data_IF_699758592996
#
_entry.id   IF_699758592996
#
_cell.length_a   1.000
_cell.length_b   1.000
_cell.length_c   1.000
_cell.angle_alpha   90.00
_cell.angle_beta   90.00
_cell.angle_gamma   90.00
#
_symmetry.space_group_name_H-M   'P 1'
#
loop_
_entity.id
_entity.type
_entity.pdbx_description
1 polymer ?
#
# COMPACT_ATOMS: atom_id res chain seq x y z
N UNK A 1 57.86 11.27 -11.55
CA UNK A 1 56.99 10.29 -12.18
C UNK A 1 55.58 9.70 -12.76
N UNK A 2 54.85 9.41 -13.41
CA UNK A 2 53.27 8.95 -13.23
C UNK A 2 53.31 8.06 -12.13
N UNK A 3 54.07 7.19 -11.55
CA UNK A 3 53.83 6.59 -10.86
C UNK A 3 54.10 6.89 -9.56
N UNK A 4 55.01 7.76 -9.15
CA UNK A 4 54.84 8.45 -7.94
C UNK A 4 53.16 9.16 -7.67
N UNK A 5 52.92 9.78 -8.29
CA UNK A 5 51.55 10.65 -8.29
C UNK A 5 50.29 9.61 -8.45
N UNK A 6 50.25 8.38 -8.79
CA UNK A 6 49.09 7.62 -8.35
C UNK A 6 49.77 6.56 -7.35
N UNK A 7 50.76 6.54 -6.62
CA UNK A 7 50.89 6.00 -5.60
C UNK A 7 50.27 7.14 -4.46
N UNK A 8 50.51 8.11 -4.66
CA UNK A 8 50.46 8.74 -3.59
C UNK A 8 48.92 9.17 -3.55
N UNK A 9 48.04 9.46 -4.62
CA UNK A 9 47.00 9.27 -4.71
C UNK A 9 46.55 8.29 -3.73
N UNK A 10 46.31 6.89 -3.97
CA UNK A 10 46.29 5.88 -3.62
C UNK A 10 45.92 5.48 -1.75
N UNK A 11 47.29 6.69 -1.49
CA UNK A 11 47.64 6.18 0.25
C UNK A 11 46.84 7.37 0.67
N UNK A 12 46.71 8.51 0.25
CA UNK A 12 45.93 9.30 0.66
C UNK A 12 44.46 9.40 0.63
N UNK A 13 43.86 8.64 -0.60
CA UNK A 13 42.41 8.49 -0.67
C UNK A 13 42.11 7.18 0.41
N UNK A 14 42.96 5.95 1.32
CA UNK A 14 42.84 5.63 1.93
C UNK A 14 42.67 6.36 3.54
N UNK A 15 43.59 7.64 3.91
CA UNK A 15 43.99 8.33 4.94
C UNK A 15 42.23 9.60 4.88
N UNK A 16 41.69 9.90 4.06
CA UNK A 16 41.14 10.94 3.58
C UNK A 16 39.66 10.18 4.18
N UNK A 17 39.61 8.78 3.68
CA UNK A 17 38.24 8.38 4.36
C UNK A 17 38.05 8.23 5.65
N UNK A 18 39.22 7.85 6.47
CA UNK A 18 38.63 7.64 7.56
C UNK A 18 38.38 9.05 8.35
N UNK A 19 38.15 10.23 7.52
CA UNK A 19 37.60 11.38 8.38
C UNK A 19 36.46 11.24 7.80
N UNK A 20 35.18 11.54 9.67
CA UNK A 20 33.84 11.83 9.36
C UNK A 20 32.94 12.51 8.57
N UNK A 21 33.92 13.79 8.25
CA UNK A 21 32.87 14.53 7.51
C UNK A 21 33.21 15.16 6.01
N UNK A 22 31.60 14.44 4.95
CA UNK A 22 31.96 14.00 3.99
C UNK A 22 32.48 15.33 3.39
N UNK A 23 31.67 16.76 3.61
CA UNK A 23 31.87 17.55 3.18
C UNK A 23 33.20 18.19 3.16
N UNK A 24 34.79 17.70 4.10
CA UNK A 24 35.93 18.12 4.31
C UNK A 24 36.65 17.10 3.19
N UNK A 25 36.20 15.68 3.55
CA UNK A 25 36.23 14.28 2.49
C UNK A 25 36.53 14.89 1.07
N UNK A 26 35.64 15.83 0.32
CA UNK A 26 35.38 16.24 -0.82
C UNK A 26 36.38 16.89 -1.10
N UNK A 27 36.27 18.51 -0.69
CA UNK A 27 37.44 19.64 -0.63
C UNK A 27 38.99 18.99 -0.55
N UNK A 28 39.07 18.06 0.30
CA UNK A 28 40.74 17.13 0.43
C UNK A 28 40.64 16.35 -0.95
N UNK A 29 39.87 15.62 -1.59
CA UNK A 29 39.82 14.76 -2.79
C UNK A 29 40.24 15.72 -3.80
N UNK A 30 39.73 17.16 -3.59
CA UNK A 30 39.61 18.28 -4.83
C UNK A 30 40.94 18.85 -4.91
N UNK A 31 41.55 18.95 -4.30
CA UNK A 31 42.69 19.35 -3.44
C UNK A 31 44.11 18.39 -4.08
N UNK A 32 43.57 17.01 -3.81
CA UNK A 32 44.56 15.79 -4.61
C UNK A 32 44.72 15.55 -5.66
N UNK A 33 43.32 15.83 -6.55
CA UNK A 33 43.16 16.15 -7.80
C UNK A 33 43.72 16.94 -9.02
N UNK A 34 44.25 18.64 -8.19
CA UNK A 34 44.95 19.47 -8.52
C UNK A 34 46.38 19.11 -8.51
N UNK A 35 46.53 18.70 -7.39
CA UNK A 35 48.47 18.39 -7.18
C UNK A 35 48.39 17.24 -7.92
N UNK A 36 47.96 16.20 -8.01
CA UNK A 36 48.58 14.75 -9.10
C UNK A 36 48.08 14.74 -10.33
N UNK A 37 47.13 15.66 -10.96
CA UNK A 37 47.01 16.04 -12.26
C UNK A 37 46.24 14.97 -12.76
N UNK A 38 45.48 14.03 -11.83
CA UNK A 38 44.62 12.84 -12.34
C UNK A 38 43.28 13.83 -12.44
N UNK A 39 42.89 14.94 -13.30
CA UNK A 39 41.41 15.42 -12.97
C UNK A 39 40.39 14.28 -13.75
N UNK A 40 39.79 13.53 -12.90
CA UNK A 40 38.31 13.25 -13.38
C UNK A 40 38.12 11.78 -12.97
N UNK A 41 38.26 10.80 -12.17
CA UNK A 41 38.21 9.30 -11.31
C UNK A 41 37.51 10.32 -10.17
N UNK A 42 36.39 10.93 -10.73
CA UNK A 42 35.06 10.56 -9.36
C UNK A 42 34.65 9.67 -8.79
N UNK A 43 35.63 9.08 -7.46
CA UNK A 43 34.98 8.27 -6.65
C UNK A 43 33.23 8.49 -6.90
N UNK A 44 33.08 7.21 -7.28
CA UNK A 44 32.29 6.44 -7.77
C UNK A 44 31.91 5.70 -6.03
N UNK A 45 31.65 6.63 -5.37
CA UNK A 45 30.90 5.97 -3.85
C UNK A 45 29.83 5.11 -4.59
N UNK A 46 29.53 3.91 -4.56
CA UNK A 46 28.62 3.11 -4.24
C UNK A 46 28.21 3.41 -3.28
N UNK A 47 26.88 4.41 -3.99
CA UNK A 47 25.81 4.94 -3.11
C UNK A 47 24.96 3.68 -3.41
N UNK A 48 24.86 2.97 -1.71
CA UNK A 48 24.19 2.30 -1.75
C UNK A 48 22.89 2.30 -2.43
N UNK A 49 22.11 1.52 -3.14
CA UNK A 49 21.09 1.40 -3.98
C UNK A 49 20.24 1.98 -4.02
N UNK A 50 20.46 3.78 -4.41
CA UNK A 50 19.23 4.49 -4.59
C UNK A 50 18.45 3.49 -5.17
N UNK A 51 17.83 2.77 -4.80
CA UNK A 51 16.33 2.45 -5.57
C UNK A 51 16.07 3.78 -6.35
N UNK A 52 16.02 3.53 -7.31
CA UNK A 52 15.43 4.85 -8.20
C UNK A 52 13.48 3.99 -8.36
N UNK A 53 13.06 4.41 -7.67
CA UNK A 53 11.96 4.15 -7.50
C UNK A 53 11.18 3.62 -8.86
N UNK A 54 11.04 1.98 -9.16
CA UNK A 54 10.95 1.54 -10.27
C UNK A 54 9.51 2.51 -10.50
N UNK A 55 9.15 2.35 -11.14
CA UNK A 55 7.72 3.16 -12.51
C UNK A 55 6.78 2.48 -11.31
N UNK A 56 6.42 3.26 -10.56
CA UNK A 56 5.25 2.47 -9.12
C UNK A 56 3.90 2.00 -10.20
N UNK A 57 3.97 0.79 -10.77
CA UNK A 57 2.57 -0.09 -11.27
C UNK A 57 1.76 0.85 -10.95
N UNK A 58 0.79 1.72 -12.03
CA UNK A 58 0.00 2.38 -11.58
C UNK A 58 -1.15 1.30 -10.77
N UNK A 59 -1.69 2.00 -9.61
CA UNK A 59 -2.48 1.52 -8.55
C UNK A 59 -3.76 1.15 -9.52
N UNK A 60 -4.43 -0.11 -10.22
CA UNK A 60 -5.53 -0.18 -10.99
C UNK A 60 -6.78 -0.11 -9.64
N UNK A 61 -7.40 0.71 -10.48
CA UNK A 61 -8.89 1.52 -9.67
C UNK A 61 -9.85 0.06 -9.94
N UNK A 62 -10.31 -0.62 -8.26
CA UNK A 62 -10.92 -1.43 -8.17
C UNK A 62 -12.06 -0.79 -7.04
N UNK A 63 -13.44 -0.86 -6.90
CA UNK A 63 -14.01 -0.79 -5.70
C UNK A 63 -13.30 -0.93 -4.47
N UNK A 64 -12.65 -2.15 -4.39
CA UNK A 64 -12.11 -3.21 -3.05
C UNK A 64 -11.08 -1.95 -2.72
N UNK A 65 -9.98 -1.52 -3.56
CA UNK A 65 -8.83 -0.69 -3.58
C UNK A 65 -9.13 0.90 -2.95
N UNK A 66 -10.52 1.44 -3.64
CA UNK A 66 -10.88 3.13 -3.31
C UNK A 66 -11.63 2.82 -1.94
N UNK A 67 -12.02 1.61 -1.61
CA UNK A 67 -12.46 1.70 -0.04
C UNK A 67 -11.82 1.37 1.00
N UNK A 68 -10.96 0.49 0.92
CA UNK A 68 -9.53 0.12 1.46
C UNK A 68 -8.96 1.47 1.83
N UNK A 69 -8.64 2.20 0.58
CA UNK A 69 -7.68 3.20 0.63
C UNK A 69 -8.52 4.42 1.12
N UNK A 70 -9.21 4.66 0.98
CA UNK A 70 -10.70 6.05 1.80
C UNK A 70 -10.53 5.42 3.42
N UNK A 71 -10.99 4.37 3.27
CA UNK A 71 -11.11 3.63 5.33
C UNK A 71 -9.44 3.82 5.97
N UNK A 72 -8.39 3.26 5.18
CA UNK A 72 -7.05 3.77 6.03
C UNK A 72 -6.75 5.07 6.27
N UNK A 73 -7.13 5.91 4.82
CA UNK A 73 -6.74 7.54 5.16
C UNK A 73 -7.66 8.26 5.87
N UNK A 74 -8.87 7.67 6.10
CA UNK A 74 -10.17 8.20 6.90
C UNK A 74 -10.33 6.91 7.94
N UNK A 75 -10.19 6.70 8.70
CA UNK A 75 -10.47 5.89 9.98
C UNK A 75 -11.66 5.71 10.63
N UNK A 76 -12.51 6.84 10.58
CA UNK A 76 -13.99 7.62 10.87
C UNK A 76 -14.76 6.80 9.79
N UNK A 77 -14.58 6.99 8.25
CA UNK A 77 -15.51 6.07 7.89
C UNK A 77 -15.74 4.71 8.01
N UNK A 78 -15.29 4.11 9.14
CA UNK A 78 -15.63 2.87 9.40
C UNK A 78 -17.14 2.94 10.15
N UNK A 79 -17.76 3.82 10.49
CA UNK A 79 -18.77 4.06 10.90
C UNK A 79 -20.02 3.89 9.35
N UNK A 80 -19.62 4.55 8.71
CA UNK A 80 -20.44 4.13 7.73
C UNK A 80 -20.77 2.44 6.94
N UNK A 81 -19.71 2.47 7.34
CA UNK A 81 -19.96 0.54 6.77
C UNK A 81 -21.22 0.18 7.80
N UNK A 82 -21.84 -0.57 7.00
CA UNK A 82 -22.92 -1.89 7.58
C UNK A 82 -21.92 -3.06 8.06
N UNK A 83 -23.04 -3.80 8.73
CA UNK A 83 -22.12 -4.91 9.13
C UNK A 83 -22.12 -5.88 8.08
N UNK A 84 -20.70 -6.48 8.20
CA UNK A 84 -20.70 -7.16 6.79
C UNK A 84 -20.37 -8.94 7.79
N UNK A 85 -20.55 -9.04 8.84
CA UNK A 85 -20.42 -10.19 9.65
C UNK A 85 -21.29 -11.86 8.65
N UNK A 86 -22.19 -11.11 7.71
CA UNK A 86 -23.41 -12.42 6.83
C UNK A 86 -22.05 -12.36 6.05
N UNK A 87 -21.54 -11.77 5.45
CA UNK A 87 -20.50 -11.78 4.08
C UNK A 87 -19.05 -11.99 4.12
N UNK A 88 -18.68 -12.29 5.63
CA UNK A 88 -17.16 -12.65 5.98
C UNK A 88 -16.42 -14.05 5.24
N UNK A 89 -17.53 -14.88 5.05
CA UNK A 89 -16.67 -15.97 4.22
C UNK A 89 -16.69 -15.94 2.93
N UNK A 90 -17.05 -14.95 2.29
CA UNK A 90 -17.44 -14.97 0.88
C UNK A 90 -16.11 -14.48 0.20
N UNK A 91 -15.57 -15.75 -0.62
CA UNK A 91 -14.41 -15.77 -1.69
C UNK A 91 -14.18 -14.22 -2.77
N UNK A 92 -14.55 -13.05 -1.81
CA UNK A 92 -14.06 -11.55 -2.83
C UNK A 92 -12.39 -11.32 -2.87
N UNK A 93 -12.28 -11.13 -3.61
CA UNK A 93 -10.60 -10.45 -3.43
C UNK A 93 -10.53 -9.53 -2.64
N UNK A 94 -9.81 -9.21 -1.76
CA UNK A 94 -9.25 -7.83 -0.86
C UNK A 94 -10.48 -7.98 0.79
N UNK A 95 -11.83 -8.61 0.34
CA UNK A 95 -12.77 -8.56 1.18
C UNK A 95 -12.50 -8.99 2.56
N UNK A 96 -11.54 -9.99 2.84
CA UNK A 96 -10.91 -10.42 4.13
C UNK A 96 -10.33 -9.30 4.74
N UNK A 97 -9.36 -8.40 3.68
CA UNK A 97 -8.35 -7.16 4.35
C UNK A 97 -9.43 -6.04 4.36
N UNK A 98 -10.45 -5.71 3.70
CA UNK A 98 -11.16 -4.90 4.25
C UNK A 98 -11.88 -5.09 5.60
N UNK A 99 -12.18 -6.10 5.99
CA UNK A 99 -13.07 -6.76 7.32
C UNK A 99 -12.19 -6.42 8.49
N UNK A 100 -10.56 -6.86 7.86
CA UNK A 100 -9.56 -6.82 9.09
C UNK A 100 -9.59 -5.34 9.17
N UNK A 101 -9.45 -4.54 8.41
CA UNK A 101 -9.35 -3.13 9.12
C UNK A 101 -10.20 -2.60 9.31
N UNK A 102 -11.81 -2.76 9.40
CA UNK A 102 -12.87 -2.07 9.83
C UNK A 102 -12.52 -2.49 11.04
N UNK A 103 -12.34 -4.13 11.46
CA UNK A 103 -12.41 -4.38 12.77
C UNK A 103 -11.44 -3.49 13.57
N UNK A 104 -9.97 -3.22 12.93
CA UNK A 104 -9.19 -2.53 13.76
C UNK A 104 -10.19 -1.11 14.07
N UNK A 105 -10.60 -0.74 12.89
CA UNK A 105 -10.91 1.00 13.10
C UNK A 105 -12.38 1.17 13.94
N UNK A 106 -13.13 -0.26 14.25
CA UNK A 106 -13.83 0.02 14.99
C UNK A 106 -13.70 -0.42 16.66
N UNK A 107 -12.89 -1.08 16.76
CA UNK A 107 -12.14 -1.25 17.83
C UNK A 107 -11.20 -0.20 18.51
N UNK A 108 -10.65 0.68 17.60
CA UNK A 108 -10.11 2.02 18.01
C UNK A 108 -10.82 3.34 17.25
N UNK A 109 -12.17 3.79 17.52
CA UNK A 109 -12.81 4.46 17.08
C UNK A 109 -11.53 6.11 16.75
N UNK A 110 -10.98 6.38 17.24
CA UNK A 110 -10.22 7.61 17.36
C UNK A 110 -8.92 7.09 16.79
N UNK A 111 -8.29 6.14 16.13
CA UNK A 111 -6.90 5.90 16.04
C UNK A 111 -6.92 6.44 14.33
N UNK A 112 -5.31 7.44 14.33
CA UNK A 112 -4.89 7.62 13.11
C UNK A 112 -4.88 6.63 12.06
N UNK A 113 -4.26 7.17 11.01
CA UNK A 113 -3.72 6.39 9.98
C UNK A 113 -2.53 5.70 10.24
N UNK A 114 -2.02 6.49 10.98
CA UNK A 114 -0.69 6.29 11.19
C UNK A 114 -0.33 4.99 12.21
N UNK A 115 -1.27 5.47 13.32
CA UNK A 115 -1.57 4.35 14.51
C UNK A 115 -2.27 2.94 13.74
N UNK A 116 -2.72 3.15 12.95
CA UNK A 116 -3.81 1.83 12.17
C UNK A 116 -2.78 0.93 11.58
N UNK A 117 -1.72 1.67 10.49
CA UNK A 117 -0.71 0.86 9.76
C UNK A 117 0.11 0.34 10.73
N UNK A 118 0.05 0.82 11.77
CA UNK A 118 1.05 -0.17 12.97
C UNK A 118 0.76 -1.29 12.71
N UNK A 119 -0.42 -1.62 12.96
CA UNK A 119 -0.68 -3.15 13.36
C UNK A 119 -0.80 -4.13 12.15
N UNK A 120 -0.21 -3.71 10.74
CA UNK A 120 0.01 -4.13 9.92
C UNK A 120 1.67 -4.22 9.58
N UNK A 121 2.34 -3.88 10.44
CA UNK A 121 4.15 -4.10 10.27
C UNK A 121 4.21 -5.13 10.63
N UNK A 122 5.22 -5.37 9.92
CA UNK A 122 5.82 -6.63 9.75
C UNK A 122 5.32 -8.03 9.27
N UNK A 123 3.98 -7.70 8.53
CA UNK A 123 2.84 -8.42 7.76
C UNK A 123 3.11 -8.47 6.50
N UNK A 124 2.74 -9.12 5.72
CA UNK A 124 2.46 -9.40 4.20
C UNK A 124 1.46 -8.20 3.06
N UNK A 125 0.67 -7.41 4.33
CA UNK A 125 -0.03 -6.48 3.75
C UNK A 125 0.61 -5.40 3.85
N UNK A 126 1.24 -5.05 4.67
CA UNK A 126 2.18 -3.64 5.10
C UNK A 126 2.28 -2.92 4.19
N UNK A 127 3.26 -3.30 2.51
CA UNK A 127 3.73 -2.49 1.66
C UNK A 127 2.43 -2.30 0.92
N UNK A 128 1.10 -3.22 0.64
CA UNK A 128 -0.25 -3.09 -0.20
C UNK A 128 -1.12 -2.01 0.49
N UNK A 129 -1.11 -1.73 2.16
CA UNK A 129 -1.63 -0.58 2.72
C UNK A 129 -0.90 0.89 3.43
N UNK A 130 0.09 0.51 3.14
CA UNK A 130 1.06 1.68 3.11
C UNK A 130 0.67 2.33 1.43
N UNK A 131 1.22 1.67 0.83
CA UNK A 131 1.05 2.08 -0.29
C UNK A 131 -0.51 2.69 -0.81
N UNK A 132 -1.77 2.55 -0.19
CA UNK A 132 -2.82 2.60 -0.41
C UNK A 132 -2.96 4.32 0.47
N UNK A 133 -2.57 4.26 1.73
CA UNK A 133 -2.36 5.04 2.77
C UNK A 133 -2.15 6.69 2.25
N UNK A 134 -1.38 6.07 0.90
CA UNK A 134 -0.21 7.71 0.00
C UNK A 134 -0.88 7.35 -1.09
N UNK A 135 -2.15 6.58 -1.18
CA UNK A 135 -3.02 6.67 -2.62
C UNK A 135 -3.61 8.14 -2.98
N UNK A 136 -3.24 9.38 -4.31
CA UNK A 136 -3.88 10.13 -4.35
C UNK A 136 -5.09 9.38 -5.19
N UNK A 137 -6.25 9.64 -4.73
CA UNK A 137 -7.22 9.18 -5.64
C UNK A 137 -7.30 10.49 -6.59
N UNK A 138 -7.08 11.14 -7.80
CA UNK A 138 -7.74 12.17 -8.55
C UNK A 138 -9.31 12.39 -8.40
N UNK A 139 -9.89 13.44 -7.12
CA UNK A 139 -11.07 13.32 -7.76
C UNK A 139 -10.95 15.31 -8.32
N UNK A 140 -12.28 15.20 -8.61
CA UNK A 140 -12.68 16.77 -9.23
C UNK A 140 -12.78 17.65 -8.51
N UNK A 141 -13.70 17.32 -7.20
CA UNK A 141 -13.94 18.29 -5.92
C UNK A 141 -13.88 17.40 -4.93
N UNK A 142 -13.70 17.57 -3.75
CA UNK A 142 -13.59 17.15 -2.49
C UNK A 142 -14.85 16.46 -1.94
N UNK A 143 -15.17 15.40 -2.84
CA UNK A 143 -15.99 13.92 -2.93
C UNK A 143 -15.59 12.81 -2.26
N UNK A 144 -14.81 12.45 -1.59
CA UNK A 144 -13.92 11.44 -1.20
C UNK A 144 -15.57 10.69 -0.12
N UNK A 145 -16.07 11.67 0.42
CA UNK A 145 -16.83 10.55 1.29
C UNK A 145 -18.03 9.67 0.32
N UNK A 146 -18.63 10.75 -0.67
CA UNK A 146 -18.79 10.41 -1.47
C UNK A 146 -19.08 9.27 -2.74
N UNK A 147 -17.68 9.34 -3.09
CA UNK A 147 -16.54 8.69 -3.55
C UNK A 147 -16.76 6.80 -2.65
N UNK A 148 -16.37 7.41 -1.23
CA UNK A 148 -16.25 6.18 -0.56
C UNK A 148 -17.39 5.10 -0.54
N UNK A 149 -18.84 5.75 -0.20
CA UNK A 149 -19.82 5.06 -0.29
C UNK A 149 -20.53 4.90 -1.78
N UNK A 150 -19.66 4.94 -2.67
CA UNK A 150 -20.36 4.98 -4.03
C UNK A 150 -19.07 3.76 -4.38
N UNK A 151 -18.55 3.55 -3.89
CA UNK A 151 -17.53 2.22 -4.24
C UNK A 151 -17.50 1.23 -3.02
N UNK A 152 -18.52 1.35 -1.67
CA UNK A 152 -18.67 0.40 -0.78
C UNK A 152 -20.01 -0.14 -1.26
N UNK A 153 -20.76 0.26 -1.78
CA UNK A 153 -22.40 -0.03 -2.69
C UNK A 153 -21.80 -1.22 -3.50
N UNK A 154 -21.12 -0.82 -4.33
CA UNK A 154 -20.30 -1.38 -5.34
C UNK A 154 -20.02 -2.80 -4.87
N UNK A 155 -19.66 -2.99 -3.78
CA UNK A 155 -18.80 -3.86 -3.21
C UNK A 155 -20.08 -4.61 -2.60
N UNK A 156 -21.04 -4.05 -1.96
CA UNK A 156 -21.68 -4.70 -1.25
C UNK A 156 -22.49 -5.57 -2.18
N UNK A 157 -23.12 -4.61 -3.36
CA UNK A 157 -23.94 -5.08 -4.82
C UNK A 157 -23.30 -7.09 -5.43
N UNK A 158 -21.58 -6.43 -4.94
CA UNK A 158 -20.65 -7.89 -5.48
C UNK A 158 -20.52 -8.86 -4.35
N UNK A 159 -20.86 -8.44 -3.24
CA UNK A 159 -21.65 -9.87 -2.16
C UNK A 159 -22.31 -10.51 -2.17
N UNK A 160 -23.94 -9.25 -2.43
CA UNK A 160 -25.06 -10.02 -2.65
C UNK A 160 -25.25 -10.96 -3.85
N UNK A 161 -24.36 -10.48 -5.32
CA UNK A 161 -24.74 -11.24 -6.38
C UNK A 161 -23.76 -12.51 -6.26
N UNK A 162 -22.23 -12.35 -5.36
CA UNK A 162 -21.79 -13.95 -5.21
C UNK A 162 -22.53 -14.59 -3.87
N UNK A 163 -23.02 -14.33 -3.06
CA UNK A 163 -23.96 -14.90 -2.11
C UNK A 163 -25.17 -15.93 -2.78
N UNK A 164 -25.81 -14.93 -3.68
CA UNK A 164 -26.69 -15.65 -4.64
C UNK A 164 -26.60 -16.83 -5.19
N UNK A 165 -24.64 -16.57 -5.83
CA UNK A 165 -24.25 -17.43 -7.16
C UNK A 165 -23.89 -18.94 -5.81
N UNK A 166 -23.03 -18.76 -5.32
CA UNK A 166 -23.11 -19.82 -3.78
C UNK A 166 -24.67 -20.66 -3.48
N UNK A 167 -25.76 -19.79 -3.12
CA UNK A 167 -26.68 -20.37 -2.82
C UNK A 167 -27.70 -21.15 -3.98
N UNK A 168 -27.04 -20.61 -5.05
CA UNK A 168 -27.62 -21.28 -6.56
C UNK A 168 -27.19 -22.65 -6.76
N UNK A 169 -25.56 -22.51 -6.81
CA UNK A 169 -24.92 -23.88 -6.68
C UNK A 169 -25.39 -24.66 -5.79
N UNK A 170 -25.13 -24.30 -4.26
CA UNK A 170 -25.85 -25.08 -3.13
C UNK A 170 -26.80 -25.80 -3.38
N UNK A 171 -27.74 -25.51 -4.18
CA UNK A 171 -29.20 -25.84 -4.67
C UNK A 171 -29.10 -26.98 -5.63
N UNK A 172 -28.42 -26.54 -6.33
CA UNK A 172 -27.90 -27.52 -7.68
C UNK A 172 -27.14 -28.57 -7.07
N UNK A 173 -26.51 -28.84 -6.36
CA UNK A 173 -26.01 -29.95 -5.75
C UNK A 173 -26.61 -30.65 -4.43
N UNK A 174 -26.66 -30.49 -3.61
CA UNK A 174 -27.30 -30.76 -2.22
C UNK A 174 -28.90 -30.52 -1.76
N UNK A 175 -29.20 -29.37 -2.04
CA UNK A 175 -30.28 -28.34 -1.83
C UNK A 175 -30.34 -27.40 -1.08
N UNK A 176 -31.04 -27.01 -0.88
CA UNK A 176 -31.19 -25.51 0.23
C UNK A 176 -32.18 -25.81 1.30
N UNK A 177 -31.81 -25.45 2.44
CA UNK A 177 -32.72 -25.48 3.74
C UNK A 177 -33.65 -24.46 3.58
N UNK A 178 -34.41 -24.65 4.56
CA UNK A 178 -35.58 -23.74 4.39
C UNK A 178 -35.09 -22.04 4.58
N UNK A 179 -34.59 -21.78 5.78
CA UNK A 179 -33.81 -20.84 5.92
C UNK A 179 -32.93 -20.12 4.93
N UNK A 180 -31.88 -20.78 4.06
CA UNK A 180 -31.30 -20.20 2.89
C UNK A 180 -32.01 -20.32 1.80
N UNK A 181 -32.94 -20.86 1.29
CA UNK A 181 -34.19 -20.60 0.44
C UNK A 181 -35.17 -19.42 0.77
N UNK A 182 -35.23 -19.00 2.02
CA UNK A 182 -35.65 -17.78 2.58
C UNK A 182 -34.68 -16.76 2.20
N UNK A 183 -33.32 -16.51 2.13
CA UNK A 183 -32.32 -15.27 2.41
C UNK A 183 -32.31 -15.33 0.75
N UNK A 184 -31.93 -16.68 0.24
CA UNK A 184 -31.77 -16.24 -1.73
C UNK A 184 -33.13 -15.47 -2.14
N UNK A 185 -33.96 -15.81 -1.85
CA UNK A 185 -35.19 -14.85 -1.82
C UNK A 185 -35.57 -13.16 -2.15
N UNK A 186 -34.93 -13.12 -0.79
CA UNK A 186 -34.30 -11.83 0.02
C UNK A 186 -33.55 -11.57 -0.53
N UNK A 187 -32.11 -11.88 -1.18
CA UNK A 187 -30.89 -11.49 -1.82
C UNK A 187 -31.67 -10.68 -3.22
N UNK A 188 -32.09 -11.63 -3.81
CA UNK A 188 -32.69 -12.12 -5.39
C UNK A 188 -33.59 -10.66 -5.52
N UNK A 189 -34.49 -10.27 -4.41
CA UNK A 189 -35.36 -9.11 -4.23
C UNK A 189 -34.63 -7.48 -4.05
N UNK A 190 -33.58 -7.59 -3.32
CA UNK A 190 -32.74 -6.41 -3.08
C UNK A 190 -32.03 -6.03 -4.45
N UNK A 191 -31.18 -7.42 -4.95
CA UNK A 191 -30.17 -7.09 -6.12
C UNK A 191 -31.56 -6.40 -7.30
N UNK A 192 -32.88 -6.39 -7.48
CA UNK A 192 -34.09 -5.83 -8.67
C UNK A 192 -34.41 -4.66 -7.81
N UNK A 193 -34.08 -4.19 -5.95
CA UNK A 193 -34.34 -2.85 -6.43
C UNK A 193 -33.64 -1.83 -6.49
#
# INVERSE_FOLDING_TARGET
>A
TVEGKSTLRTLSSELIEKIPDPGFQQELDEKLDKLTGFMGHKRQRNASPSTRPQPHKEIKRTPMREVIALLVQNPSYAEMVPDLSSVKELPLPGLSLLIEVLENCRQYPHITTGQLLEHWRDNKNEALLSRLASWEIPLVEDIQEELFLDSLDKILAQCVEKQIENLQAKERSVGLSADERRELVALMLELKA
#
